data_IF_508547943339
#
_entry.id   IF_508547943339
#
_cell.length_a   1.000
_cell.length_b   1.000
_cell.length_c   1.000
_cell.angle_alpha   90.00
_cell.angle_beta   90.00
_cell.angle_gamma   90.00
#
_symmetry.space_group_name_H-M   'P 1'
#
loop_
_entity.id
_entity.type
_entity.pdbx_description
1 polymer ?
#
# COMPACT_ATOMS: atom_id res chain seq x y z
N UNK A 1 12.26 2.42 -3.35
CA UNK A 1 10.32 1.60 -3.48
C UNK A 1 12.17 0.15 -4.55
N UNK A 2 11.38 -0.92 -4.06
CA UNK A 2 11.89 -2.42 -5.14
C UNK A 2 12.19 -2.67 -4.12
N UNK A 3 12.40 -2.91 -3.01
CA UNK A 3 13.13 -3.84 -1.80
C UNK A 3 12.25 -4.39 -1.08
N UNK A 4 11.17 -4.62 -1.21
CA UNK A 4 10.04 -5.47 -0.22
C UNK A 4 9.56 -6.33 -1.16
N UNK A 5 9.09 -7.37 -1.02
CA UNK A 5 8.48 -8.60 -1.49
C UNK A 5 6.99 -8.37 0.09
N UNK A 6 5.91 -8.41 -1.36
CA UNK A 6 4.74 -9.46 -0.25
C UNK A 6 4.78 -10.92 0.24
N UNK A 7 4.49 -10.64 1.31
CA UNK A 7 4.50 -11.59 2.26
C UNK A 7 3.28 -12.18 2.92
N UNK A 8 2.72 -13.18 2.62
CA UNK A 8 1.36 -13.36 3.40
C UNK A 8 1.17 -13.21 4.88
N UNK A 9 2.26 -13.90 5.75
CA UNK A 9 2.55 -13.45 7.01
C UNK A 9 1.92 -12.21 7.57
N UNK A 10 2.97 -11.61 6.83
CA UNK A 10 2.98 -9.86 7.79
C UNK A 10 1.59 -9.39 7.13
N UNK A 11 1.03 -9.81 5.81
CA UNK A 11 -0.27 -9.56 6.01
C UNK A 11 -1.27 -10.10 6.69
N UNK A 12 -1.27 -11.19 6.91
CA UNK A 12 -2.08 -12.02 8.30
C UNK A 12 -1.75 -11.01 9.23
N UNK A 13 -0.94 -10.98 9.96
CA UNK A 13 -0.41 -10.01 11.35
C UNK A 13 -0.83 -8.54 11.34
N UNK A 14 -0.74 -8.15 9.89
CA UNK A 14 -1.36 -6.82 9.83
C UNK A 14 -3.04 -6.57 10.05
N UNK A 15 -3.67 -7.84 9.00
CA UNK A 15 -5.42 -8.25 9.47
C UNK A 15 -5.72 -8.18 10.79
N UNK A 16 -5.03 -8.68 11.65
CA UNK A 16 -5.09 -9.29 12.86
C UNK A 16 -5.35 -8.22 13.84
N UNK A 17 -4.24 -7.29 13.35
CA UNK A 17 -3.88 -6.04 14.53
C UNK A 17 -5.02 -5.11 14.10
N UNK A 18 -6.00 -4.96 12.79
CA UNK A 18 -7.28 -4.20 12.11
C UNK A 18 -8.75 -4.59 12.77
N UNK A 19 -8.59 -6.08 13.03
CA UNK A 19 -9.85 -6.98 13.30
C UNK A 19 -10.24 -6.09 14.28
N UNK A 20 -11.50 -5.29 14.36
CA UNK A 20 -12.48 -4.90 14.98
C UNK A 20 -12.05 -3.50 14.86
N UNK A 21 -11.49 -2.58 14.66
CA UNK A 21 -10.80 -1.41 15.03
C UNK A 21 -11.74 -0.77 13.70
N UNK A 22 -12.34 0.58 13.66
CA UNK A 22 -13.04 1.43 13.03
C UNK A 22 -12.71 1.44 11.72
N UNK A 23 -12.93 2.05 10.82
CA UNK A 23 -12.19 2.58 9.49
C UNK A 23 -11.20 3.51 9.92
N UNK A 24 -11.84 4.67 10.31
CA UNK A 24 -11.30 6.05 11.00
C UNK A 24 -10.19 5.86 11.98
N UNK A 25 -10.27 4.61 12.63
CA UNK A 25 -9.20 4.06 13.48
C UNK A 25 -8.16 3.43 13.08
N UNK A 26 -8.18 2.82 11.57
CA UNK A 26 -7.75 2.29 10.91
C UNK A 26 -6.88 3.64 9.98
N UNK A 27 -7.32 4.02 9.11
CA UNK A 27 -7.08 5.29 8.25
C UNK A 27 -7.34 6.87 8.83
N UNK A 28 -6.44 6.48 10.00
CA UNK A 28 -6.44 7.57 10.49
C UNK A 28 -5.51 9.06 9.82
N UNK A 29 -4.62 8.63 8.68
CA UNK A 29 -3.78 9.42 8.14
C UNK A 29 -4.76 10.63 7.30
N UNK A 30 -4.77 12.02 7.16
CA UNK A 30 -5.55 12.81 6.05
C UNK A 30 -4.62 13.35 4.98
N UNK A 31 -3.21 13.25 4.89
CA UNK A 31 -2.09 13.86 3.66
C UNK A 31 -1.45 12.36 3.29
N UNK A 32 -0.62 12.43 2.02
CA UNK A 32 0.00 11.79 1.90
C UNK A 32 1.39 11.73 2.53
N UNK A 33 1.91 10.24 3.11
CA UNK A 33 2.92 10.71 3.39
C UNK A 33 4.27 11.16 2.39
N UNK A 34 5.05 11.88 2.79
CA UNK A 34 6.14 12.66 1.94
C UNK A 34 7.28 11.42 1.31
N UNK A 35 7.64 10.51 1.78
CA UNK A 35 8.16 9.43 1.44
C UNK A 35 7.25 8.09 0.72
N UNK A 36 5.96 8.84 0.17
CA UNK A 36 5.33 7.90 -0.90
C UNK A 36 4.32 8.86 -1.81
N UNK A 37 4.77 10.37 -1.50
CA UNK A 37 4.11 11.71 -2.53
C UNK A 37 5.05 10.85 -3.85
N UNK A 38 4.19 10.65 -5.00
CA UNK A 38 4.35 10.45 -6.04
C UNK A 38 4.73 12.15 -6.87
N UNK A 39 4.98 13.46 -6.64
CA UNK A 39 4.90 14.16 -6.53
C UNK A 39 6.33 15.09 -7.06
N UNK A 40 6.58 14.79 -8.55
CA UNK A 40 8.36 15.16 -8.44
C UNK A 40 8.90 14.46 -8.99
N UNK A 41 8.15 12.85 -8.85
CA UNK A 41 8.83 11.59 -9.43
C UNK A 41 8.74 11.43 -11.01
N UNK A 42 9.68 11.43 -11.51
CA UNK A 42 10.25 11.63 -12.57
C UNK A 42 10.32 9.86 -13.42
N UNK A 43 10.49 9.39 -12.59
CA UNK A 43 11.00 7.98 -13.28
C UNK A 43 10.23 7.20 -11.75
N UNK A 44 9.63 6.01 -12.38
CA UNK A 44 8.83 5.08 -11.78
C UNK A 44 9.58 3.64 -11.87
N UNK A 45 10.45 3.14 -10.34
CA UNK A 45 10.99 2.59 -11.29
C UNK A 45 11.00 0.64 -10.72
N UNK A 46 11.42 0.18 -11.30
CA UNK A 46 10.86 -1.49 -11.31
C UNK A 46 12.20 -2.03 -11.61
N UNK A 47 12.69 -1.90 -10.51
CA UNK A 47 14.55 -2.64 -10.27
C UNK A 47 14.58 -4.14 -9.60
N UNK A 48 15.58 -4.74 -10.14
CA UNK A 48 15.49 -6.48 -9.81
C UNK A 48 16.45 -6.06 -8.62
N UNK A 49 16.42 -6.61 -7.76
CA UNK A 49 16.72 -7.17 -6.26
C UNK A 49 17.30 -8.66 -6.06
N UNK A 50 17.59 -8.63 -4.73
CA UNK A 50 18.30 -10.04 -4.14
C UNK A 50 16.79 -10.49 -4.08
N UNK A 51 15.70 -9.49 -3.57
CA UNK A 51 14.30 -10.37 -3.21
C UNK A 51 13.46 -10.53 -4.09
N UNK A 52 13.58 -9.64 -5.55
CA UNK A 52 13.11 -9.83 -6.65
C UNK A 52 13.66 -10.00 -7.75
N UNK A 53 14.52 -10.65 -8.60
CA UNK A 53 15.63 -10.87 -9.25
C UNK A 53 14.75 -10.90 -10.80
N UNK A 54 13.47 -11.03 -11.03
CA UNK A 54 12.78 -10.54 -12.11
C UNK A 54 11.53 -9.96 -11.92
N UNK A 55 11.85 -8.38 -11.56
CA UNK A 55 11.01 -7.58 -10.91
C UNK A 55 9.71 -7.26 -12.09
N UNK A 56 8.30 -7.53 -11.59
CA UNK A 56 7.74 -7.10 -12.46
C UNK A 56 6.82 -5.81 -12.22
N UNK A 57 6.83 -4.73 -12.87
CA UNK A 57 6.25 -3.54 -12.88
C UNK A 57 4.92 -3.22 -12.52
N UNK A 58 3.99 -2.93 -11.14
CA UNK A 58 3.09 -2.49 -10.87
C UNK A 58 2.55 -1.15 -10.74
N UNK A 59 1.49 -1.04 -11.26
CA UNK A 59 0.97 0.61 -10.70
C UNK A 59 -0.45 0.29 -10.24
N UNK A 60 -1.04 0.56 -8.76
CA UNK A 60 -2.09 0.81 -8.36
C UNK A 60 -2.34 2.01 -8.43
N UNK A 61 -3.63 2.43 -8.80
CA UNK A 61 -4.32 4.01 -8.66
C UNK A 61 -5.62 3.40 -7.93
N UNK A 62 -5.64 4.36 -6.90
CA UNK A 62 -6.76 4.40 -6.29
C UNK A 62 -7.54 5.69 -6.12
N UNK A 63 -8.71 5.68 -6.64
CA UNK A 63 -9.20 7.33 -6.76
C UNK A 63 -10.19 7.89 -5.37
N UNK A 64 -9.38 8.98 -5.21
CA UNK A 64 -9.69 9.77 -3.21
C UNK A 64 -11.09 10.08 -3.16
N UNK A 65 -11.96 9.79 -3.80
CA UNK A 65 -13.73 11.00 -4.25
C UNK A 65 -14.01 10.16 -3.36
N UNK A 66 -13.81 9.50 -2.37
CA UNK A 66 -14.14 8.63 -1.43
C UNK A 66 -15.16 7.02 -1.47
N UNK A 67 -15.54 7.10 -3.30
CA UNK A 67 -15.91 5.85 -3.58
C UNK A 67 -15.18 4.65 -3.38
N UNK A 68 -14.06 4.45 -3.29
CA UNK A 68 -13.17 3.34 -3.15
C UNK A 68 -12.98 3.30 -2.01
N UNK A 69 -13.26 3.71 -1.10
CA UNK A 69 -13.19 3.29 0.76
C UNK A 69 -13.70 1.82 0.90
N UNK A 70 -14.57 1.31 0.50
CA UNK A 70 -14.82 0.17 0.41
C UNK A 70 -14.18 -0.82 -0.12
N UNK A 71 -13.17 -0.48 -0.67
CA UNK A 71 -11.83 -1.48 -1.32
C UNK A 71 -10.52 -1.19 -0.19
N UNK A 72 -10.53 -0.08 0.00
CA UNK A 72 -9.43 -0.09 0.79
C UNK A 72 -9.70 -0.32 2.82
N UNK A 73 -11.13 -0.44 3.01
CA UNK A 73 -11.43 -1.51 3.84
C UNK A 73 -11.30 -2.60 3.48
N UNK A 74 -11.64 -3.57 2.89
CA UNK A 74 -11.64 -5.01 2.26
C UNK A 74 -9.97 -5.22 2.08
N UNK A 75 -9.69 -4.73 1.55
CA UNK A 75 -8.00 -4.71 1.72
C UNK A 75 -7.36 -4.76 3.27
N UNK A 76 -7.72 -3.84 4.27
CA UNK A 76 -6.99 -3.49 5.20
C UNK A 76 -7.72 -4.23 6.84
N UNK A 77 -8.66 -5.43 5.89
CA UNK A 77 -9.33 -6.95 6.96
C UNK A 77 -8.67 -8.29 6.43
#
# INVERSE_FOLDING_TARGET
MGYARWNHTDWSAYAASTTGRSTDAVFAARGIDQALDPFGVVARESRDSDLNPKSTAIIVGLDVTGSMGMIADALAR
#
